data_IF_390983879863
#
_entry.id   IF_390983879863
#
_cell.length_a   1.000
_cell.length_b   1.000
_cell.length_c   1.000
_cell.angle_alpha   90.00
_cell.angle_beta   90.00
_cell.angle_gamma   90.00
#
_symmetry.space_group_name_H-M   'P 1'
#
loop_
_entity.id
_entity.type
_entity.pdbx_description
1 polymer ?
#
# COMPACT_ATOMS: atom_id res chain seq x y z
N UNK A 1 -21.27 36.71 -16.47
CA UNK A 1 -20.37 36.93 -15.27
C UNK A 1 -20.06 35.09 -14.58
N UNK A 2 -19.54 34.26 -15.60
CA UNK A 2 -19.19 32.91 -15.08
C UNK A 2 -17.79 32.61 -15.03
N UNK A 3 -17.06 34.08 -14.68
CA UNK A 3 -15.24 33.50 -14.63
C UNK A 3 -15.36 32.02 -13.96
N UNK A 4 -14.60 31.47 -15.38
CA UNK A 4 -13.62 30.22 -14.46
C UNK A 4 -13.35 29.32 -13.47
N UNK A 5 -14.63 28.50 -12.81
CA UNK A 5 -13.75 27.66 -11.82
C UNK A 5 -12.96 26.79 -12.25
N UNK A 6 -11.27 27.04 -12.87
CA UNK A 6 -10.28 27.09 -12.58
C UNK A 6 -10.41 25.04 -11.74
N UNK A 7 -10.55 24.15 -12.20
CA UNK A 7 -10.48 23.54 -11.06
C UNK A 7 -9.52 23.19 -10.32
N UNK A 8 -9.27 23.68 -9.38
CA UNK A 8 -8.06 24.11 -8.37
C UNK A 8 -8.01 22.74 -8.19
N UNK A 9 -6.32 22.49 -8.38
CA UNK A 9 -5.96 20.99 -8.27
C UNK A 9 -5.52 20.94 -7.01
N UNK A 10 -5.85 19.84 -6.02
CA UNK A 10 -5.18 20.06 -4.60
C UNK A 10 -4.23 18.87 -4.39
N UNK A 11 -3.24 19.43 -3.56
CA UNK A 11 -2.33 18.60 -3.04
C UNK A 11 -2.91 17.46 -2.92
N UNK A 12 -2.23 16.00 -2.54
CA UNK A 12 -2.40 14.47 -2.32
C UNK A 12 -2.85 14.90 -0.88
N UNK A 13 -3.53 14.05 0.04
CA UNK A 13 -4.10 13.94 1.19
C UNK A 13 -3.59 12.80 1.86
N UNK A 14 -3.01 12.88 2.90
CA UNK A 14 -2.23 11.58 3.93
C UNK A 14 -3.41 11.75 5.16
N UNK A 15 -4.18 10.68 5.57
CA UNK A 15 -4.79 10.05 6.65
C UNK A 15 -4.32 9.22 7.50
N UNK A 16 -4.15 10.32 8.58
CA UNK A 16 -3.68 9.57 9.41
C UNK A 16 -5.20 9.14 10.66
N UNK A 17 -5.51 7.90 10.57
CA UNK A 17 -6.82 7.30 11.44
C UNK A 17 -6.38 6.64 12.72
N UNK A 18 -7.23 7.03 12.99
CA UNK A 18 -7.60 5.88 14.59
C UNK A 18 -8.10 4.68 14.37
N UNK A 19 -7.06 3.62 14.79
CA UNK A 19 -7.35 1.90 14.83
C UNK A 19 -9.11 1.74 14.34
N UNK A 20 -9.62 2.19 15.47
CA UNK A 20 -11.09 1.72 15.11
C UNK A 20 -11.79 2.12 14.27
N UNK A 21 -11.30 3.61 13.30
CA UNK A 21 -11.55 3.88 12.33
C UNK A 21 -11.07 3.34 10.50
N UNK A 22 -9.93 3.09 10.92
CA UNK A 22 -9.54 2.37 10.07
C UNK A 22 -9.87 1.62 8.69
N UNK A 23 -10.87 0.96 9.52
CA UNK A 23 -11.90 0.04 8.51
C UNK A 23 -12.86 0.78 7.58
N UNK A 24 -13.11 1.76 7.66
CA UNK A 24 -14.37 2.75 7.26
C UNK A 24 -13.51 3.18 5.61
N UNK A 25 -14.28 3.10 4.50
CA UNK A 25 -13.96 4.10 3.34
C UNK A 25 -13.60 5.39 2.97
N UNK A 26 -12.74 6.14 4.08
CA UNK A 26 -12.75 7.31 3.52
C UNK A 26 -12.48 7.79 2.46
N UNK A 27 -11.97 7.21 1.77
CA UNK A 27 -10.89 7.63 0.34
C UNK A 27 -12.35 7.63 -0.49
N UNK A 28 -13.69 6.56 -0.18
CA UNK A 28 -15.08 6.81 -0.89
C UNK A 28 -15.65 8.03 -0.89
N UNK A 29 -15.22 9.02 0.17
CA UNK A 29 -16.53 9.90 0.08
C UNK A 29 -15.97 11.01 -0.61
N UNK A 30 -17.63 11.57 -1.03
CA UNK A 30 -17.91 12.41 -2.30
C UNK A 30 -16.89 13.27 -2.50
N UNK A 31 -16.44 14.20 -1.24
CA UNK A 31 -15.21 15.08 -1.08
C UNK A 31 -13.86 14.62 -1.66
N UNK A 32 -13.40 13.60 -1.13
CA UNK A 32 -12.15 13.01 -1.92
C UNK A 32 -12.12 12.04 -2.55
N UNK A 33 -13.39 11.63 -3.65
CA UNK A 33 -12.96 10.64 -4.97
C UNK A 33 -12.62 11.47 -5.99
N UNK A 34 -11.96 12.34 -6.11
CA UNK A 34 -11.40 13.19 -7.17
C UNK A 34 -9.81 13.58 -6.81
N UNK A 35 -9.59 13.29 -5.59
CA UNK A 35 -8.56 13.35 -4.97
C UNK A 35 -7.48 12.04 -4.42
N UNK A 36 -5.76 12.48 -4.71
CA UNK A 36 -4.96 11.44 -4.17
C UNK A 36 -4.99 11.61 -2.46
N UNK A 37 -5.45 10.07 -2.37
CA UNK A 37 -5.31 10.24 -0.85
C UNK A 37 -4.63 8.62 -0.61
N UNK A 38 -4.09 8.96 0.64
CA UNK A 38 -3.31 7.49 1.30
C UNK A 38 -3.61 7.89 2.41
N UNK A 39 -2.62 6.61 3.03
CA UNK A 39 -2.88 6.23 4.42
C UNK A 39 -1.47 6.20 4.66
N UNK A 40 -1.29 6.30 6.31
CA UNK A 40 -0.34 6.83 7.38
C UNK A 40 -0.99 6.18 8.61
N UNK A 41 -0.44 5.28 9.11
CA UNK A 41 -0.51 5.31 10.54
C UNK A 41 -0.41 6.02 11.53
N UNK A 42 0.55 6.87 11.26
CA UNK A 42 1.16 7.86 12.12
C UNK A 42 1.55 8.90 11.52
N UNK A 43 1.99 10.18 12.08
CA UNK A 43 2.75 10.72 11.80
C UNK A 43 4.31 10.58 12.39
N UNK A 44 4.71 9.98 12.95
CA UNK A 44 5.88 9.70 12.94
C UNK A 44 6.51 8.84 11.81
N UNK A 45 5.53 8.14 11.23
CA UNK A 45 5.63 7.43 10.12
C UNK A 45 5.85 7.63 8.53
N UNK A 46 5.13 8.99 8.33
CA UNK A 46 5.27 10.10 7.26
C UNK A 46 6.53 10.23 7.45
N UNK A 47 7.02 11.36 8.99
CA UNK A 47 8.52 11.66 8.83
C UNK A 47 9.50 10.39 8.41
N UNK A 48 9.66 9.60 8.84
CA UNK A 48 10.61 8.83 8.76
C UNK A 48 10.14 8.37 7.51
N UNK A 49 9.61 7.95 6.68
CA UNK A 49 9.79 7.92 4.89
C UNK A 49 10.05 9.12 4.36
N UNK A 50 9.79 10.55 4.60
CA UNK A 50 10.42 12.11 4.28
C UNK A 50 12.10 11.46 4.43
N UNK A 51 12.42 11.24 5.53
CA UNK A 51 13.27 11.32 5.89
C UNK A 51 14.62 9.94 5.06
N UNK A 52 13.65 9.18 5.11
CA UNK A 52 14.45 8.16 3.85
C UNK A 52 14.38 8.25 2.79
N UNK A 53 13.58 9.09 1.96
CA UNK A 53 13.53 9.80 0.88
C UNK A 53 14.03 11.23 0.54
N UNK A 54 15.04 11.81 0.59
CA UNK A 54 16.04 13.09 0.53
C UNK A 54 15.24 14.02 -0.25
N UNK A 55 14.56 13.38 -1.68
CA UNK A 55 13.73 14.03 -2.26
C UNK A 55 12.16 13.67 -2.92
N UNK A 56 11.86 14.27 -2.85
CA UNK A 56 10.19 14.50 -3.19
C UNK A 56 9.71 13.67 -4.35
N UNK A 57 10.52 12.67 -4.92
CA UNK A 57 10.23 11.98 -5.54
C UNK A 57 9.59 10.27 -5.06
N UNK A 58 8.90 9.97 -5.94
CA UNK A 58 8.09 8.56 -5.65
C UNK A 58 9.12 8.08 -6.12
N UNK A 59 9.98 6.59 -5.45
CA UNK A 59 10.89 5.88 -6.20
C UNK A 59 10.74 5.39 -7.67
N UNK A 60 10.79 5.57 -8.84
CA UNK A 60 10.48 4.84 -10.15
C UNK A 60 10.48 3.45 -9.45
N UNK A 61 9.90 2.71 -9.95
CA UNK A 61 9.68 1.28 -10.00
C UNK A 61 10.34 0.91 -11.10
N UNK A 62 10.83 0.08 -11.20
CA UNK A 62 11.38 -0.69 -13.08
C UNK A 62 10.15 -2.27 -12.60
N UNK A 63 8.99 -2.10 -13.93
CA UNK A 63 8.20 -3.47 -13.79
C UNK A 63 9.01 -4.87 -13.93
N UNK A 64 10.00 -4.95 -14.81
CA UNK A 64 10.95 -6.04 -14.85
C UNK A 64 11.60 -6.41 -13.76
N UNK A 65 12.02 -5.53 -12.72
CA UNK A 65 12.38 -5.77 -11.47
C UNK A 65 11.53 -6.35 -10.54
N UNK A 66 9.96 -6.32 -10.68
CA UNK A 66 8.66 -6.90 -10.24
C UNK A 66 8.64 -8.59 -9.89
N UNK A 67 8.34 -8.50 -8.52
CA UNK A 67 7.89 -9.68 -8.42
C UNK A 67 6.74 -9.88 -7.92
N UNK A 68 6.15 -11.37 -8.41
CA UNK A 68 4.90 -11.67 -8.34
C UNK A 68 4.71 -13.04 -7.75
N UNK A 69 3.76 -12.76 -6.37
CA UNK A 69 3.15 -14.24 -5.89
C UNK A 69 2.07 -13.76 -6.21
N UNK A 70 1.39 -15.04 -7.06
CA UNK A 70 0.45 -15.53 -7.47
C UNK A 70 0.03 -16.96 -6.73
N UNK A 71 -1.45 -16.96 -5.89
CA UNK A 71 -2.07 -17.94 -6.25
C UNK A 71 -1.34 -19.67 -4.88
N UNK A 72 -0.90 -18.60 -3.47
CA UNK A 72 0.30 -19.80 -2.81
C UNK A 72 -0.37 -20.53 -2.52
N UNK A 73 -2.13 -21.19 -2.58
CA UNK A 73 -2.83 -21.96 -1.99
C UNK A 73 -3.60 -22.53 -3.43
N UNK A 74 -2.65 -22.53 -4.75
CA UNK A 74 -3.97 -23.07 -5.63
C UNK A 74 -5.53 -23.38 -5.63
N UNK A 75 -6.16 -22.27 -4.89
CA UNK A 75 -7.65 -22.37 -4.36
C UNK A 75 -8.29 -21.79 -5.97
N UNK A 76 -7.19 -20.96 -6.10
CA UNK A 76 -8.31 -19.89 -7.47
C UNK A 76 -7.53 -20.24 -8.81
N UNK A 77 -7.77 -21.37 -9.72
CA UNK A 77 -6.66 -21.47 -10.72
C UNK A 77 -6.97 -20.33 -11.71
N UNK A 78 -8.45 -20.08 -11.83
CA UNK A 78 -9.13 -19.02 -12.95
C UNK A 78 -8.11 -18.02 -12.72
N UNK A 79 -7.93 -16.86 -11.61
CA UNK A 79 -7.25 -15.86 -12.03
C UNK A 79 -5.69 -15.95 -11.87
N UNK A 80 -5.03 -16.67 -11.56
CA UNK A 80 -3.75 -17.79 -12.17
C UNK A 80 -3.71 -17.35 -14.04
N UNK A 81 -4.58 -17.91 -14.33
CA UNK A 81 -4.68 -18.31 -16.02
C UNK A 81 -4.88 -16.96 -16.54
N UNK A 82 -6.02 -16.26 -16.01
CA UNK A 82 -6.03 -14.57 -16.31
C UNK A 82 -4.72 -13.69 -16.20
N UNK A 83 -4.32 -13.81 -14.52
CA UNK A 83 -2.89 -12.84 -14.92
C UNK A 83 -1.79 -13.36 -15.34
N UNK A 84 -1.13 -14.93 -15.79
CA UNK A 84 0.12 -15.07 -15.89
C UNK A 84 0.16 -14.67 -17.10
N UNK A 85 -0.59 -14.36 -18.35
CA UNK A 85 -0.12 -14.14 -19.85
C UNK A 85 0.37 -12.42 -19.27
N UNK A 86 -0.32 -11.52 -18.45
CA UNK A 86 0.00 -10.38 -17.98
C UNK A 86 1.42 -10.11 -17.49
N UNK A 87 1.47 -11.07 -17.08
CA UNK A 87 2.60 -10.92 -15.77
C UNK A 87 3.73 -11.99 -16.14
N UNK A 88 3.89 -12.18 -17.62
CA UNK A 88 5.07 -13.13 -17.81
C UNK A 88 6.12 -12.57 -18.10
N UNK A 89 6.06 -11.81 -17.66
CA UNK A 89 7.69 -11.04 -17.08
C UNK A 89 8.64 -10.91 -15.68
N UNK A 90 7.60 -11.07 -14.93
CA UNK A 90 7.65 -11.57 -13.53
C UNK A 90 8.27 -12.47 -13.12
N UNK A 91 9.22 -12.19 -12.21
CA UNK A 91 9.82 -13.94 -11.41
C UNK A 91 8.82 -14.20 -10.30
N UNK A 92 8.65 -15.51 -10.28
CA UNK A 92 7.68 -16.08 -9.22
C UNK A 92 8.71 -16.67 -7.98
N UNK A 93 8.61 -16.22 -6.31
CA UNK A 93 9.76 -16.35 -5.33
C UNK A 93 8.55 -16.89 -4.15
N UNK A 94 9.32 -17.90 -4.03
CA UNK A 94 8.78 -18.63 -2.61
C UNK A 94 8.62 -17.73 -1.49
N UNK A 95 7.43 -17.56 -0.49
CA UNK A 95 7.37 -16.51 0.44
C UNK A 95 8.68 -16.13 1.53
N UNK A 96 9.10 -17.89 1.96
CA UNK A 96 10.30 -17.43 2.55
C UNK A 96 11.42 -16.63 1.76
N UNK A 97 11.66 -16.51 1.00
CA UNK A 97 12.77 -15.78 0.28
C UNK A 97 12.11 -13.92 0.25
N UNK A 98 10.80 -13.72 0.54
CA UNK A 98 10.19 -12.50 0.51
C UNK A 98 11.22 -11.63 1.31
N UNK A 99 11.33 -12.10 2.74
CA UNK A 99 11.73 -10.99 4.03
C UNK A 99 12.42 -10.33 3.54
N UNK A 100 13.73 -10.46 2.94
CA UNK A 100 15.19 -9.69 2.27
C UNK A 100 14.12 -8.54 1.33
N UNK A 101 13.51 -9.27 0.43
CA UNK A 101 13.23 -8.16 -0.71
C UNK A 101 12.35 -6.92 -0.30
N UNK A 102 11.28 -7.48 0.74
CA UNK A 102 10.77 -6.84 1.43
C UNK A 102 10.65 -5.24 1.49
N UNK A 103 12.58 -4.94 2.04
CA UNK A 103 12.98 -3.59 2.66
C UNK A 103 12.81 -2.58 1.80
N UNK A 104 12.75 -2.76 0.55
CA UNK A 104 12.90 -2.18 -0.84
C UNK A 104 12.01 -2.19 -1.96
N UNK A 105 10.94 -2.91 -1.53
CA UNK A 105 10.28 -3.26 -2.75
C UNK A 105 8.43 -2.30 -2.04
N UNK A 106 7.86 -1.99 -3.29
CA UNK A 106 6.70 -1.35 -3.47
C UNK A 106 6.29 -2.88 -3.46
N UNK A 107 4.69 -2.98 -2.46
CA UNK A 107 4.05 -4.07 -2.48
C UNK A 107 2.36 -4.08 -3.07
N UNK A 108 1.87 -4.76 -4.18
CA UNK A 108 0.52 -4.51 -4.33
C UNK A 108 0.40 -5.91 -3.93
N UNK A 109 -0.81 -5.97 -2.23
CA UNK A 109 -1.21 -6.74 -1.61
C UNK A 109 -2.96 -7.09 -2.40
N UNK A 110 -2.96 -7.70 -3.44
CA UNK A 110 -3.95 -8.37 -3.89
C UNK A 110 -4.83 -9.42 -3.02
N UNK A 111 -6.19 -9.45 -2.92
CA UNK A 111 -6.63 -10.34 -2.16
C UNK A 111 -7.51 -10.01 -1.07
N UNK A 112 -8.59 -11.54 -0.53
CA UNK A 112 -9.62 -11.03 0.16
C UNK A 112 -9.01 -10.54 1.88
N UNK A 113 -10.14 -9.28 2.23
CA UNK A 113 -9.42 -9.41 3.51
C UNK A 113 -7.94 -8.49 3.78
N UNK A 114 -7.03 -8.25 2.61
CA UNK A 114 -5.59 -7.57 3.25
C UNK A 114 -6.25 -6.54 4.13
N UNK A 115 -6.69 -5.54 3.72
CA UNK A 115 -6.80 -4.26 4.42
C UNK A 115 -7.66 -4.31 5.52
N UNK A 116 -8.11 -5.86 6.14
CA UNK A 116 -8.87 -6.07 7.55
C UNK A 116 -8.07 -5.92 8.26
N UNK A 117 -8.59 -5.20 9.89
CA UNK A 117 -7.77 -4.88 10.71
C UNK A 117 -8.53 -6.05 11.99
N UNK A 118 -7.37 -6.90 12.75
CA UNK A 118 -7.89 -7.95 13.88
C UNK A 118 -7.83 -6.74 15.08
N UNK A 119 -9.08 -6.27 15.24
CA UNK A 119 -9.21 -5.61 16.42
C UNK A 119 -9.25 -6.24 17.77
N UNK A 120 -7.72 -6.31 18.55
CA UNK A 120 -7.58 -7.41 19.70
C UNK A 120 -7.50 -6.43 20.52
N UNK A 121 -8.85 -5.83 21.45
CA UNK A 121 -9.16 -5.04 22.65
C UNK A 121 -7.91 -3.73 21.90
N UNK A 122 -7.32 -3.07 23.45
CA UNK A 122 -6.64 -2.45 23.37
C UNK A 122 -5.45 -2.14 23.15
N UNK A 123 -4.89 -3.37 22.48
CA UNK A 123 -3.71 -3.56 21.23
C UNK A 123 -3.67 -2.94 19.99
N UNK A 124 -3.15 -1.90 19.11
CA UNK A 124 -3.04 -1.86 17.65
C UNK A 124 -2.74 -2.86 16.98
N UNK A 125 -4.17 -2.41 15.99
CA UNK A 125 -4.94 -3.59 14.96
C UNK A 125 -3.55 -4.35 14.24
N UNK A 126 -3.31 -5.32 14.40
CA UNK A 126 -2.72 -6.26 13.25
C UNK A 126 -3.29 -6.46 12.12
N UNK A 127 -3.07 -5.73 11.05
CA UNK A 127 -2.84 -6.15 9.37
C UNK A 127 -1.78 -5.72 8.68
N UNK A 128 -2.18 -6.55 7.37
CA UNK A 128 -1.32 -6.70 6.12
C UNK A 128 -0.05 -5.50 6.05
N UNK A 129 -1.16 -4.33 5.90
CA UNK A 129 -0.23 -3.15 5.11
C UNK A 129 0.51 -2.68 6.43
N UNK A 130 -0.09 -2.70 7.79
CA UNK A 130 0.87 -1.94 8.83
C UNK A 130 2.59 -3.00 8.97
N UNK A 131 2.08 -4.47 8.81
CA UNK A 131 3.39 -5.06 9.00
C UNK A 131 4.23 -4.39 8.25
N UNK A 132 3.90 -4.40 6.73
CA UNK A 132 4.99 -4.23 5.63
C UNK A 132 5.53 -2.61 6.03
N UNK A 133 4.20 -2.01 6.36
CA UNK A 133 5.19 -0.21 6.84
C UNK A 133 6.13 -0.40 7.90
N UNK A 134 5.41 -0.97 8.63
CA UNK A 134 6.40 -0.89 10.00
C UNK A 134 7.63 -1.90 9.72
N UNK A 135 8.30 -2.87 8.76
CA UNK A 135 9.13 -3.81 8.18
C UNK A 135 10.03 -2.47 7.53
N UNK A 136 9.44 -1.08 6.48
CA UNK A 136 9.88 -0.42 5.89
C UNK A 136 10.62 1.04 6.94
N UNK A 137 9.70 0.85 7.94
CA UNK A 137 10.32 1.91 8.89
C UNK A 137 11.55 2.04 9.90
N UNK A 138 11.60 0.71 10.29
CA UNK A 138 12.31 -0.18 11.32
C UNK A 138 13.93 0.49 10.62
N UNK A 139 14.56 0.87 11.23
CA UNK A 139 15.80 1.55 11.49
C UNK A 139 16.47 0.28 11.15
N UNK A 140 17.34 -0.20 10.26
CA UNK A 140 18.27 -1.09 10.28
C UNK A 140 19.29 -0.63 11.58
N UNK A 141 19.34 -1.80 12.95
CA UNK A 141 20.37 -1.16 13.89
C UNK A 141 21.55 -2.55 13.62
#
# INVERSE_FOLDING_TARGET
>A
MLEDMKSVVREPIILVLDPQVQMLPFERFPIMRDQEVYRMPSVESIFNIMKKHSESQIPFIDPKQSFVLLNSDQSFPNAEELLLPQLTRSRYFPVKTLKNVINCAAAFLMGCANGSSKLRGYYPPYCVPLSYLYKKIEPLI
#
